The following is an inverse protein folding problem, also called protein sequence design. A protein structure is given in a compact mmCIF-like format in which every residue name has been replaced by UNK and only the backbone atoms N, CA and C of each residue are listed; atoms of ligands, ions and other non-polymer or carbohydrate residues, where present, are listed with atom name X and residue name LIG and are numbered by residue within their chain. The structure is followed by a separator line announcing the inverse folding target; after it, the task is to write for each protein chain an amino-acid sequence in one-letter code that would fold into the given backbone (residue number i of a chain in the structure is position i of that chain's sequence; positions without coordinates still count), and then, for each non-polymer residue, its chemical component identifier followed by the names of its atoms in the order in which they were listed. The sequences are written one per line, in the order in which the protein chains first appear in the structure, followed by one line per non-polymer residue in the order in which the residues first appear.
data_IF_933232779505
#
_entry.id   IF_933232779505
#
_cell.length_a   1.000
_cell.length_b   1.000
_cell.length_c   1.000
_cell.angle_alpha   90.00
_cell.angle_beta   90.00
_cell.angle_gamma   90.00
#
_symmetry.space_group_name_H-M   'P 1'
#
loop_
_entity.id
_entity.type
_entity.pdbx_description
1 polymer ?
#
# COMPACT_ATOMS: atom_id res chain seq x y z
N UNK A 1 9.85 10.05 -6.01
CA UNK A 1 10.38 10.09 -7.30
C UNK A 1 11.14 9.10 -7.53
N UNK A 2 11.18 9.37 -8.88
CA UNK A 2 11.82 8.64 -9.43
C UNK A 2 13.72 8.48 -9.77
N UNK A 3 14.37 7.61 -9.23
CA UNK A 3 16.05 8.93 -8.97
C UNK A 3 16.81 7.27 -9.55
N UNK A 4 17.44 7.23 -10.54
CA UNK A 4 18.75 6.58 -11.66
C UNK A 4 17.49 5.18 -11.49
N UNK A 5 16.26 5.29 -12.13
CA UNK A 5 15.52 4.65 -12.48
C UNK A 5 14.79 3.85 -11.25
N UNK A 6 14.75 4.30 -10.25
CA UNK A 6 14.62 3.52 -9.19
C UNK A 6 13.20 4.63 -7.76
N UNK A 7 12.39 4.21 -7.57
CA UNK A 7 11.55 5.00 -7.05
C UNK A 7 12.08 4.97 -5.57
N UNK A 8 12.42 6.48 -5.26
CA UNK A 8 13.42 6.27 -3.81
C UNK A 8 12.38 7.89 -2.84
N UNK A 9 12.29 7.89 -2.02
CA UNK A 9 12.93 9.76 -1.38
C UNK A 9 13.47 9.90 -1.50
N UNK A 10 13.54 11.38 -2.01
CA UNK A 10 14.81 12.12 -2.51
C UNK A 10 15.33 12.60 -0.82
N UNK A 11 14.58 13.29 -0.07
CA UNK A 11 15.19 13.29 1.55
C UNK A 11 15.79 11.99 1.91
N UNK A 12 15.66 10.62 1.53
CA UNK A 12 16.30 9.72 1.94
C UNK A 12 17.65 8.98 1.05
N UNK A 13 17.70 9.77 0.10
CA UNK A 13 18.99 9.36 -0.69
C UNK A 13 19.87 9.81 -0.80
N UNK A 14 21.02 9.48 -0.12
CA UNK A 14 21.91 10.37 0.11
C UNK A 14 22.83 10.24 -0.83
N UNK A 15 23.91 11.32 -1.74
CA UNK A 15 24.75 11.15 -2.59
C UNK A 15 25.65 10.28 -2.84
N UNK A 16 25.99 9.86 -1.51
CA UNK A 16 27.40 8.48 -1.24
C UNK A 16 26.74 7.34 -1.57
N UNK A 17 25.02 7.50 -1.51
CA UNK A 17 24.76 5.99 -1.96
C UNK A 17 24.64 5.79 -3.62
N UNK A 18 24.95 7.12 -4.46
CA UNK A 18 24.78 7.49 -5.87
C UNK A 18 25.79 7.42 -6.63
N UNK A 19 26.07 6.49 -8.06
CA UNK A 19 27.07 6.68 -8.43
C UNK A 19 27.18 8.05 -9.24
N UNK A 20 27.59 8.71 -8.66
CA UNK A 20 28.44 10.14 -8.77
C UNK A 20 29.20 10.83 -9.93
N UNK A 21 29.79 9.58 -10.56
CA UNK A 21 30.50 9.76 -11.23
C UNK A 21 29.28 9.69 -13.15
N UNK A 22 28.46 9.67 -13.00
CA UNK A 22 27.50 9.84 -13.89
C UNK A 22 26.51 10.74 -14.18
N UNK A 23 25.83 11.51 -14.76
CA UNK A 23 24.52 11.87 -14.41
C UNK A 23 23.74 11.87 -13.46
N UNK A 24 22.98 12.24 -12.13
CA UNK A 24 22.07 11.56 -11.86
C UNK A 24 20.33 11.58 -12.31
N UNK A 25 19.53 11.19 -12.66
CA UNK A 25 18.70 11.20 -12.91
C UNK A 25 17.50 11.12 -11.92
N UNK A 26 16.55 12.65 -12.55
CA UNK A 26 15.22 12.58 -11.37
C UNK A 26 14.05 12.98 -12.23
N UNK A 27 12.90 11.78 -12.03
CA UNK A 27 12.23 11.75 -12.74
C UNK A 27 11.14 11.80 -11.88
N UNK A 28 9.42 11.95 -12.70
CA UNK A 28 8.07 11.98 -12.08
C UNK A 28 8.06 10.14 -11.75
N UNK A 29 7.22 9.92 -10.25
CA UNK A 29 6.87 8.51 -10.45
C UNK A 29 6.03 8.06 -11.67
N UNK A 30 5.74 6.69 -11.73
CA UNK A 30 5.46 6.59 -13.22
C UNK A 30 3.86 5.84 -13.10
N UNK A 31 3.25 5.99 -13.38
CA UNK A 31 1.37 5.32 -13.88
C UNK A 31 0.80 6.72 -13.22
N UNK A 32 1.05 7.69 -12.68
CA UNK A 32 0.35 9.19 -12.37
C UNK A 32 0.67 10.02 -13.54
N UNK A 33 -0.77 10.59 -13.75
CA UNK A 33 -0.44 11.82 -14.52
C UNK A 33 0.64 13.26 -14.01
N UNK A 34 1.47 13.51 -14.83
CA UNK A 34 2.17 14.96 -14.71
C UNK A 34 1.58 15.90 -14.46
N UNK A 35 1.87 16.70 -13.56
CA UNK A 35 0.96 17.67 -13.23
C UNK A 35 1.89 19.04 -13.59
N UNK A 36 3.04 18.99 -13.35
CA UNK A 36 4.30 19.94 -13.61
C UNK A 36 5.53 19.35 -12.93
N UNK A 37 6.73 19.37 -14.09
CA UNK A 37 7.85 18.92 -13.69
C UNK A 37 8.09 17.89 -13.00
N UNK A 38 8.29 17.39 -11.47
CA UNK A 38 8.62 16.21 -10.57
C UNK A 38 7.34 15.90 -9.62
N UNK A 39 5.87 16.84 -9.98
CA UNK A 39 4.51 17.18 -9.42
C UNK A 39 3.47 15.92 -10.24
N UNK A 40 3.00 15.31 -9.77
CA UNK A 40 1.87 14.16 -10.43
C UNK A 40 0.90 13.88 -9.54
N UNK A 41 -0.16 14.46 -10.32
CA UNK A 41 -1.56 14.26 -9.94
C UNK A 41 -1.63 13.26 -8.98
N UNK A 42 -2.42 12.90 -7.67
CA UNK A 42 -2.01 12.05 -6.84
C UNK A 42 -3.28 11.34 -6.67
N UNK A 43 -4.34 11.93 -7.09
CA UNK A 43 -6.02 11.88 -6.70
C UNK A 43 -6.61 10.48 -7.72
N UNK A 44 -6.03 9.57 -9.14
CA UNK A 44 -6.13 8.47 -8.84
C UNK A 44 -5.71 7.71 -7.60
N UNK A 45 -4.67 7.34 -7.12
CA UNK A 45 -3.82 6.80 -5.96
C UNK A 45 -4.92 7.13 -4.60
N UNK A 46 -5.08 8.71 -4.30
CA UNK A 46 -6.02 8.30 -3.13
C UNK A 46 -7.63 8.22 -3.30
N UNK A 47 -7.75 7.92 -4.61
CA UNK A 47 -9.73 7.16 -4.60
C UNK A 47 -9.33 5.92 -4.56
N UNK A 48 -8.61 4.85 -4.86
CA UNK A 48 -7.97 3.50 -4.85
C UNK A 48 -8.18 3.03 -3.38
N UNK A 49 -7.21 4.61 -2.69
CA UNK A 49 -7.48 4.30 -1.30
C UNK A 49 -8.52 4.32 -0.11
N UNK A 50 -9.46 5.29 -1.00
CA UNK A 50 -10.51 5.14 -0.28
C UNK A 50 -11.69 4.04 -0.33
N UNK A 51 -11.46 3.52 -1.24
CA UNK A 51 -12.22 2.74 -1.58
C UNK A 51 -12.25 1.38 -1.20
N UNK A 52 -10.76 1.12 -0.45
CA UNK A 52 -11.00 0.08 0.58
C UNK A 52 -11.57 0.68 1.91
N UNK A 53 -11.83 2.12 2.54
CA UNK A 53 -12.72 2.08 3.47
C UNK A 53 -11.71 2.26 4.58
N UNK A 54 -10.04 2.78 4.45
CA UNK A 54 -9.39 3.34 5.53
C UNK A 54 -9.45 3.45 6.96
N UNK A 55 -10.32 3.52 7.56
CA UNK A 55 -10.73 3.86 8.62
C UNK A 55 -11.58 1.99 9.56
N UNK A 56 -11.58 2.78 10.80
CA UNK A 56 -12.07 1.42 11.76
C UNK A 56 -13.66 1.70 12.12
N UNK A 57 -13.91 0.58 11.41
CA UNK A 57 -15.35 0.45 11.32
C UNK A 57 -15.69 -0.55 12.69
N UNK A 58 -16.79 -0.19 13.67
CA UNK A 58 -16.99 -1.16 14.44
C UNK A 58 -18.61 -1.04 15.02
N UNK A 59 -19.22 -2.24 14.99
CA UNK A 59 -20.38 -2.77 15.57
C UNK A 59 -20.59 -2.64 16.68
N UNK A 60 -21.13 -1.37 17.51
CA UNK A 60 -21.43 -1.66 18.93
C UNK A 60 -21.19 0.02 19.58
N UNK A 61 -22.16 0.23 20.62
CA UNK A 61 -21.79 1.70 21.31
C UNK A 61 -19.73 2.21 21.85
N UNK A 62 -19.79 2.85 21.96
CA UNK A 62 -18.68 3.14 22.12
C UNK A 62 -18.21 2.91 23.78
N UNK A 63 -16.95 2.07 24.20
CA UNK A 63 -16.84 2.05 25.17
C UNK A 63 -16.62 3.38 26.41
N UNK A 64 -16.77 2.80 27.55
CA UNK A 64 -16.16 4.06 28.43
C UNK A 64 -14.68 4.38 28.38
N UNK A 65 -14.03 3.70 28.26
CA UNK A 65 -12.62 3.46 27.72
C UNK A 65 -12.28 2.99 26.88
N UNK A 66 -11.02 2.94 26.53
CA UNK A 66 -9.94 1.96 25.46
C UNK A 66 -11.15 0.81 24.71
N UNK A 67 -11.13 0.03 23.04
CA UNK A 67 -10.92 -0.96 23.24
C UNK A 67 -9.80 -1.95 23.54
N UNK A 68 -10.04 -3.15 24.20
CA UNK A 68 -8.82 -3.96 24.88
C UNK A 68 -8.65 -4.39 23.44
N UNK A 69 -6.83 -4.58 23.14
CA UNK A 69 -6.13 -5.63 22.07
C UNK A 69 -5.41 -6.22 22.94
N UNK A 70 -4.84 -7.66 22.43
CA UNK A 70 -4.17 -7.83 22.88
C UNK A 70 -2.38 -7.66 22.15
N UNK A 71 -1.37 -7.97 22.48
CA UNK A 71 -0.16 -7.61 22.23
C UNK A 71 -0.37 -8.29 20.95
N UNK A 72 -0.24 -10.03 20.85
CA UNK A 72 -0.37 -10.53 19.62
C UNK A 72 -1.42 -10.48 18.67
N UNK A 73 -2.60 -9.96 18.88
CA UNK A 73 -3.29 -9.04 18.13
C UNK A 73 -3.10 -7.86 17.64
N UNK A 74 -2.26 -6.77 18.06
CA UNK A 74 -1.89 -6.00 17.53
C UNK A 74 -0.46 -6.06 16.60
N UNK A 75 0.33 -6.72 17.74
CA UNK A 75 1.44 -6.77 16.17
C UNK A 75 0.81 -7.38 14.99
N UNK A 76 -0.31 -8.46 14.59
CA UNK A 76 -0.43 -9.18 14.13
C UNK A 76 -0.55 -8.25 12.20
N UNK A 77 -0.75 -6.64 12.41
CA UNK A 77 -1.18 -5.44 11.55
C UNK A 77 0.43 -4.61 11.81
N UNK A 78 1.08 -4.51 12.59
CA UNK A 78 2.39 -3.54 13.04
C UNK A 78 3.08 -3.02 11.49
N UNK A 79 3.31 -3.87 10.87
CA UNK A 79 4.21 -3.82 9.66
C UNK A 79 3.34 -2.85 8.89
N UNK A 80 1.86 -2.73 8.47
CA UNK A 80 1.71 -2.45 7.62
C UNK A 80 0.67 -0.54 8.35
N UNK A 81 1.06 -0.54 8.97
CA UNK A 81 0.72 0.54 10.30
C UNK A 81 1.70 1.86 9.77
N UNK A 82 2.82 1.50 9.33
CA UNK A 82 4.42 1.96 8.71
C UNK A 82 4.26 2.99 7.24
N UNK A 83 2.74 2.50 6.42
CA UNK A 83 2.51 3.38 5.52
C UNK A 83 2.87 5.17 5.99
N UNK A 84 3.23 6.02 4.65
CA UNK A 84 3.14 7.07 4.80
C UNK A 84 2.53 7.40 3.28
N UNK A 85 1.85 6.72 2.57
CA UNK A 85 0.66 6.86 1.42
C UNK A 85 1.99 7.84 0.30
N UNK A 86 3.10 7.37 0.60
CA UNK A 86 4.08 8.45 -0.46
C UNK A 86 4.09 7.26 -2.27
N UNK A 87 3.28 6.78 -2.48
CA UNK A 87 3.00 6.19 -3.44
C UNK A 87 3.58 5.01 -4.30
N UNK A 88 5.36 5.22 -3.44
CA UNK A 88 6.42 5.13 -4.45
C UNK A 88 6.33 3.08 -4.53
N UNK A 89 5.71 2.73 -3.72
CA UNK A 89 5.15 1.36 -4.11
C UNK A 89 4.13 0.91 -5.25
N UNK A 90 2.93 1.35 -5.31
CA UNK A 90 2.30 1.37 -6.22
C UNK A 90 2.78 2.13 -7.83
N UNK A 91 3.60 3.12 -7.63
CA UNK A 91 3.90 3.96 -8.96
C UNK A 91 5.15 2.80 -8.93
N UNK A 92 5.49 1.80 -8.63
CA UNK A 92 6.39 1.09 -9.01
C UNK A 92 6.15 -0.40 -9.70
N UNK A 93 4.65 -0.48 -9.51
CA UNK A 93 4.07 -1.73 -10.35
C UNK A 93 3.72 -2.08 -11.58
N UNK A 94 4.22 -3.01 -12.67
CA UNK A 94 3.74 -2.57 -13.36
C UNK A 94 2.58 -2.95 -14.29
N UNK A 95 1.56 -3.43 -13.41
CA UNK A 95 0.34 -4.24 -13.39
C UNK A 95 -0.55 -2.44 -13.30
N UNK A 96 0.22 -1.84 -12.59
CA UNK A 96 -0.72 -0.71 -11.74
C UNK A 96 -0.46 0.37 -13.06
N UNK A 97 0.69 0.19 -14.12
CA UNK A 97 1.07 1.18 -15.06
C UNK A 97 0.51 0.88 -16.46
N UNK A 98 -0.46 -0.12 -16.45
CA UNK A 98 -1.02 -0.79 -17.78
C UNK A 98 -2.88 -1.10 -17.23
N UNK A 99 -2.54 -1.47 -16.14
CA UNK A 99 -4.67 -1.77 -15.84
C UNK A 99 -5.13 -0.74 -14.93
N UNK A 100 -5.09 0.41 -15.53
CA UNK A 100 -6.08 1.62 -15.13
C UNK A 100 -7.07 0.91 -13.78
N UNK A 101 -7.67 -0.05 -13.33
CA UNK A 101 -8.12 -0.33 -12.56
C UNK A 101 -7.84 -1.44 -11.41
N UNK A 102 -6.59 -0.91 -11.47
CA UNK A 102 -6.15 -2.01 -10.15
C UNK A 102 -5.83 -1.09 -8.88
N UNK A 103 -6.24 -1.48 -7.58
CA UNK A 103 -6.03 -0.96 -6.27
C UNK A 103 -4.58 -0.69 -5.94
N UNK A 104 -3.81 -1.53 -6.52
CA UNK A 104 -2.59 -1.64 -6.31
C UNK A 104 -2.00 -1.65 -5.10
N UNK A 105 -0.95 -1.89 -4.34
CA UNK A 105 -0.49 -1.87 -3.37
C UNK A 105 -0.29 -1.49 -2.42
N UNK A 106 -0.64 0.11 -2.16
CA UNK A 106 -0.43 1.10 -1.43
C UNK A 106 -2.25 0.78 -0.76
N UNK A 107 -3.02 0.79 -1.28
CA UNK A 107 -4.63 0.29 -0.87
C UNK A 107 -4.64 -1.37 -0.01
N UNK A 108 -3.67 -1.93 -1.29
CA UNK A 108 -4.16 -3.43 -0.22
C UNK A 108 -3.33 -3.25 1.14
N UNK A 109 -2.02 -2.95 1.10
CA UNK A 109 -1.82 -2.73 2.75
C UNK A 109 -2.83 -1.84 3.73
N UNK A 110 -3.06 -0.91 3.16
CA UNK A 110 -3.60 0.15 4.15
C UNK A 110 -5.19 -0.92 4.47
N UNK A 111 -6.03 -1.78 3.20
CA UNK A 111 -7.07 -2.50 3.36
C UNK A 111 -6.71 -3.93 4.78
N UNK A 112 -5.69 -4.79 4.40
CA UNK A 112 -4.64 -5.53 5.27
C UNK A 112 -4.35 -4.67 6.37
N UNK A 113 -3.98 -4.01 7.24
CA UNK A 113 -4.23 -3.08 8.46
C UNK A 113 -5.80 -3.08 9.09
N UNK A 114 -6.45 -2.67 8.55
CA UNK A 114 -8.04 -3.33 8.97
C UNK A 114 -8.64 -3.96 8.75
N UNK A 115 -8.22 -4.98 8.19
CA UNK A 115 -8.79 -6.36 8.18
C UNK A 115 -8.24 -7.19 9.21
N UNK A 116 -7.46 -7.04 9.31
CA UNK A 116 -6.50 -7.88 10.60
C UNK A 116 -6.05 -7.09 11.88
N UNK A 117 -6.91 -6.15 12.11
CA UNK A 117 -7.22 -5.46 12.85
C UNK A 117 -8.77 -6.21 13.88
N UNK A 118 -8.65 -6.69 14.89
CA UNK A 118 -9.40 -7.10 15.55
C UNK A 118 -10.01 -7.11 16.56
N UNK A 119 -9.57 -4.94 16.64
CA UNK A 119 -11.37 -4.27 16.60
C UNK A 119 -12.08 -3.82 15.66
N UNK A 120 -11.95 -3.96 14.29
CA UNK A 120 -12.45 -3.74 13.33
C UNK A 120 -13.37 -5.10 12.75
N UNK A 121 -14.76 -4.57 12.99
CA UNK A 121 -16.05 -5.84 12.42
C UNK A 121 -16.27 -6.08 10.77
N UNK A 122 -15.39 -4.95 10.23
CA UNK A 122 -15.57 -4.91 8.40
C UNK A 122 -14.62 -5.40 7.63
N UNK A 123 -13.79 -6.14 8.52
CA UNK A 123 -12.57 -7.29 7.58
C UNK A 123 -13.48 -8.04 6.63
N UNK A 124 -14.62 -8.64 6.68
CA UNK A 124 -15.20 -9.35 5.36
C UNK A 124 -15.20 -8.59 4.11
N UNK A 125 -16.20 -7.43 4.46
CA UNK A 125 -16.59 -6.13 3.86
C UNK A 125 -15.30 -5.67 2.89
N UNK A 126 -14.43 -5.94 3.62
CA UNK A 126 -13.17 -5.45 2.72
C UNK A 126 -13.01 -6.42 1.80
N UNK A 127 -12.44 -7.76 2.54
CA UNK A 127 -12.15 -9.09 1.30
C UNK A 127 -12.87 -8.89 0.53
N UNK A 128 -14.52 -8.76 0.27
CA UNK A 128 -14.88 -9.10 -1.24
C UNK A 128 -14.69 -7.70 -1.48
N UNK A 129 -14.71 -6.71 -1.48
CA UNK A 129 -14.05 -5.29 -2.37
C UNK A 129 -12.81 -5.47 -3.18
N UNK A 130 -12.03 -6.46 -1.83
CA UNK A 130 -10.46 -6.59 -2.44
C UNK A 130 -10.63 -7.92 -3.33
N UNK A 131 -11.79 -8.93 -3.55
CA UNK A 131 -12.05 -10.24 -4.44
C UNK A 131 -12.71 -9.94 -5.67
N UNK A 132 -12.87 -8.65 -5.77
CA UNK A 132 -12.79 -8.06 -7.37
C UNK A 132 -11.54 -8.65 -8.34
N UNK A 133 -12.28 -8.79 -9.64
CA UNK A 133 -11.43 -9.52 -10.87
C UNK A 133 -10.00 -8.09 -10.49
N UNK A 134 -10.19 -7.05 -10.63
CA UNK A 134 -9.30 -5.90 -10.78
C UNK A 134 -8.83 -5.59 -9.41
N UNK A 135 -9.00 -6.39 -8.03
CA UNK A 135 -8.94 -6.39 -6.92
C UNK A 135 -7.42 -6.83 -6.57
N UNK A 136 -7.53 -7.96 -5.56
CA UNK A 136 -5.80 -8.45 -5.32
C UNK A 136 -5.17 -9.43 -6.46
N UNK A 137 -6.16 -10.42 -7.01
CA UNK A 137 -6.08 -11.23 -8.15
C UNK A 137 -5.16 -10.23 -9.65
N UNK A 138 -4.77 -9.11 -9.81
CA UNK A 138 -4.13 -8.71 -10.75
C UNK A 138 -2.34 -8.95 -10.14
N UNK A 139 -2.08 -8.96 -8.92
CA UNK A 139 -0.90 -8.79 -8.41
C UNK A 139 0.00 -10.09 -9.20
N UNK A 140 0.63 -9.66 -9.79
CA UNK A 140 1.75 -10.67 -10.74
C UNK A 140 2.89 -10.92 -9.82
N UNK A 141 2.80 -10.60 -8.16
CA UNK A 141 4.12 -10.95 -7.25
C UNK A 141 5.58 -10.69 -7.83
N UNK A 142 6.02 -9.61 -8.50
CA UNK A 142 6.53 -8.65 -9.38
C UNK A 142 7.56 -8.09 -8.34
N UNK A 143 7.88 -8.01 -6.77
CA UNK A 143 8.43 -7.96 -5.89
C UNK A 143 8.51 -6.20 -5.63
N UNK A 144 8.97 -5.32 -7.01
CA UNK A 144 8.76 -3.69 -7.27
C UNK A 144 8.43 -3.22 -6.14
N UNK A 145 7.16 -3.33 -5.75
CA UNK A 145 6.70 -2.43 -4.33
C UNK A 145 7.38 -2.91 -3.05
N UNK A 146 7.52 -3.97 -2.62
CA UNK A 146 8.65 -4.00 -1.44
C UNK A 146 9.82 -3.80 -1.77
N UNK A 147 10.64 -3.65 -2.91
CA UNK A 147 12.08 -2.96 -2.95
C UNK A 147 12.08 -1.44 -2.74
N UNK A 148 10.68 -0.37 -3.28
CA UNK A 148 10.67 0.57 -3.88
C UNK A 148 10.02 1.01 -2.29
N UNK A 149 9.35 0.61 -0.98
CA UNK A 149 9.08 0.95 0.00
C UNK A 149 10.50 1.49 0.65
N UNK A 150 9.72 2.83 0.99
CA UNK A 150 11.13 3.71 1.90
C UNK A 150 10.91 3.03 3.72
N UNK A 151 9.88 2.35 3.85
CA UNK A 151 9.57 1.97 5.07
C UNK A 151 9.93 1.19 5.20
N UNK A 152 10.10 -0.18 4.43
CA UNK A 152 11.15 -1.52 4.67
C UNK A 152 9.76 -2.49 5.24
N UNK A 153 8.23 -2.02 4.35
CA UNK A 153 7.06 -2.90 4.71
C UNK A 153 6.68 -3.90 3.75
N UNK A 154 6.82 -5.13 4.05
CA UNK A 154 6.71 -6.13 3.19
C UNK A 154 5.37 -6.02 2.59
N UNK A 155 5.45 -5.17 1.40
CA UNK A 155 4.36 -4.85 0.41
C UNK A 155 3.75 -6.86 -0.52
N UNK A 156 5.16 -7.05 -0.70
CA UNK A 156 4.09 -8.27 -1.45
C UNK A 156 3.73 -9.70 -0.44
N UNK A 157 4.16 -9.86 0.70
CA UNK A 157 3.59 -10.55 1.53
C UNK A 157 1.95 -10.00 2.14
N UNK A 158 2.15 -9.00 2.70
CA UNK A 158 1.04 -8.10 2.93
C UNK A 158 -0.41 -8.71 1.73
N UNK A 159 0.32 -8.68 0.56
CA UNK A 159 -1.07 -8.89 -0.57
C UNK A 159 -1.17 -10.10 -0.45
N UNK A 160 -0.07 -10.76 -0.33
CA UNK A 160 -0.13 -12.39 0.02
C UNK A 160 -1.40 -12.88 1.21
N UNK A 161 -1.35 -12.29 2.26
CA UNK A 161 -1.92 -12.45 3.42
C UNK A 161 -3.32 -12.24 3.03
N UNK A 162 -3.89 -11.48 2.58
CA UNK A 162 -5.14 -10.59 1.95
C UNK A 162 -5.24 -11.79 0.65
N UNK A 163 -4.70 -12.32 0.26
CA UNK A 163 -5.71 -13.40 -0.87
C UNK A 163 -5.58 -14.62 -0.01
N UNK A 164 -4.72 -14.97 0.55
CA UNK A 164 -5.26 -16.11 1.80
C UNK A 164 -5.98 -15.96 2.75
N UNK A 165 -6.64 -14.98 3.38
CA UNK A 165 -7.70 -14.39 3.96
C UNK A 165 -8.97 -15.01 3.22
N UNK A 166 -9.03 -14.32 1.69
CA UNK A 166 -10.12 -14.30 0.84
C UNK A 166 -10.50 -15.76 0.47
N UNK A 167 -9.37 -16.72 0.38
CA UNK A 167 -9.46 -18.19 -0.62
C UNK A 167 -10.17 -18.91 0.61
N UNK A 168 -9.62 -18.88 2.16
CA UNK A 168 -9.60 -19.68 3.47
C UNK A 168 -11.24 -19.24 3.93
N UNK A 169 -11.53 -17.46 3.85
CA UNK A 169 -12.18 -16.93 4.55
C UNK A 169 -12.04 -16.63 6.63
N UNK A 170 -10.75 -16.70 6.30
CA UNK A 170 -10.46 -16.74 8.28
C UNK A 170 -9.31 -15.40 7.93
N UNK A 171 -9.49 -14.38 8.79
CA UNK A 171 -8.70 -13.64 9.72
C UNK A 171 -7.72 -13.65 10.98
#
# INVERSE_FOLDING_TARGET
MRINGRNRLACKTLLKDLDTSKPITVEPIKGLPVEKDLIVDMEPFFQSFREVMPFLINRGHEPTKERLQSAEDRERFDDTTKCILCAACTSSCPVFWTDGQYFGPAAIVNAHRFIFDSRDDAGDMRLEILNDKEGVWRCRTTFNCTEACPRGIQVTQAIAEVKQAILSRKI
#
